data_IF_555093201047
#
_entry.id   IF_555093201047
#
_cell.length_a   1.000
_cell.length_b   1.000
_cell.length_c   1.000
_cell.angle_alpha   90.00
_cell.angle_beta   90.00
_cell.angle_gamma   90.00
#
_symmetry.space_group_name_H-M   'P 1'
#
loop_
_entity.id
_entity.type
_entity.pdbx_description
1 polymer ?
#
# COMPACT_ATOMS: atom_id res chain seq x y z
N UNK A 1 25.07 -5.02 -11.99
CA UNK A 1 23.83 -3.96 -11.82
C UNK A 1 22.86 -4.27 -11.81
N UNK A 2 22.70 -4.54 -10.05
CA UNK A 2 22.49 -4.14 -9.06
C UNK A 2 20.70 -4.12 -8.89
N UNK A 3 20.32 -4.52 -7.99
CA UNK A 3 18.94 -4.34 -7.86
C UNK A 3 18.51 -3.27 -7.03
N UNK A 4 17.87 -2.42 -7.89
CA UNK A 4 17.54 -1.78 -7.74
C UNK A 4 15.60 -1.82 -6.82
N UNK A 5 15.21 -2.74 -7.63
CA UNK A 5 14.25 -3.20 -6.73
C UNK A 5 14.09 -3.80 -5.88
N UNK A 6 12.61 -3.77 -5.03
CA UNK A 6 13.24 -4.50 -3.36
C UNK A 6 13.00 -6.23 -3.77
N UNK A 7 13.48 -7.32 -2.74
CA UNK A 7 13.75 -8.84 -3.13
C UNK A 7 12.63 -9.21 -2.91
N UNK A 8 11.89 -9.88 -4.09
CA UNK A 8 10.93 -10.67 -3.90
C UNK A 8 10.81 -11.29 -2.75
N UNK A 9 11.46 -12.47 -2.30
CA UNK A 9 11.85 -13.39 -1.68
C UNK A 9 11.92 -12.86 -0.32
N UNK A 10 11.70 -11.43 -0.26
CA UNK A 10 11.78 -10.57 1.35
C UNK A 10 10.57 -10.29 1.29
N UNK A 11 9.29 -10.43 0.12
CA UNK A 11 7.73 -9.90 0.71
C UNK A 11 7.55 -9.63 1.70
N UNK A 12 7.40 -11.07 2.77
CA UNK A 12 6.86 -11.35 3.69
C UNK A 12 6.85 -10.19 4.80
N UNK A 13 8.65 -9.25 4.72
CA UNK A 13 8.74 -8.06 5.49
C UNK A 13 7.72 -7.03 5.18
N UNK A 14 7.35 -6.93 4.43
CA UNK A 14 5.73 -6.00 3.73
C UNK A 14 4.90 -5.69 4.33
N UNK A 15 4.89 -7.12 5.18
CA UNK A 15 2.95 -7.87 5.94
C UNK A 15 3.62 -7.29 7.44
N UNK A 16 4.64 -6.56 7.71
CA UNK A 16 5.17 -6.64 9.50
C UNK A 16 3.67 -5.36 10.13
N UNK A 17 3.29 -5.44 11.17
CA UNK A 17 2.44 -4.59 11.69
C UNK A 17 3.22 -3.36 12.33
N UNK A 18 4.62 -3.50 12.52
CA UNK A 18 5.40 -2.37 13.20
C UNK A 18 5.95 -1.23 11.37
N UNK A 19 5.44 -1.33 10.66
CA UNK A 19 4.96 -0.42 9.79
C UNK A 19 4.06 0.44 9.89
N UNK A 20 3.22 0.40 10.57
CA UNK A 20 2.24 1.78 10.97
C UNK A 20 3.20 2.52 12.17
N UNK A 21 4.00 2.06 12.48
CA UNK A 21 5.20 2.92 13.40
C UNK A 21 5.23 4.31 12.64
N UNK A 22 5.32 4.75 11.40
CA UNK A 22 5.92 5.78 10.85
C UNK A 22 4.44 6.54 10.04
N UNK A 23 3.31 5.35 9.66
CA UNK A 23 1.90 6.46 9.27
C UNK A 23 1.39 5.24 9.92
N UNK A 24 0.22 5.21 10.62
CA UNK A 24 -1.40 4.44 11.08
C UNK A 24 -1.92 4.51 9.58
N UNK A 25 -2.65 3.37 10.12
CA UNK A 25 -4.03 3.27 9.20
C UNK A 25 -4.42 4.44 8.87
N UNK A 26 -5.06 4.97 10.36
CA UNK A 26 -5.88 6.63 10.66
C UNK A 26 -5.14 7.66 9.66
N UNK A 27 -4.24 7.96 9.87
CA UNK A 27 -3.11 8.51 9.29
C UNK A 27 -3.55 8.76 7.58
N UNK A 28 -3.43 7.53 7.34
CA UNK A 28 -3.31 6.91 5.81
C UNK A 28 -4.74 7.58 5.30
N UNK A 29 -5.88 6.86 5.40
CA UNK A 29 -7.38 6.85 5.70
C UNK A 29 -7.87 7.98 5.64
N UNK A 30 -7.61 8.68 6.65
CA UNK A 30 -8.79 10.06 7.69
C UNK A 30 -8.37 11.05 6.10
N UNK A 31 -7.27 11.79 5.48
CA UNK A 31 -7.22 12.17 4.60
C UNK A 31 -8.23 12.02 3.20
N UNK A 32 -8.34 10.61 2.85
CA UNK A 32 -8.81 10.44 1.78
C UNK A 32 -10.84 10.39 2.27
N UNK A 33 -11.14 9.79 3.76
CA UNK A 33 -12.39 10.14 3.69
C UNK A 33 -12.93 11.23 4.26
N UNK A 34 -12.05 12.41 4.11
CA UNK A 34 -12.54 13.89 4.46
C UNK A 34 -12.44 14.45 3.05
N UNK A 35 -11.78 13.78 1.70
CA UNK A 35 -11.71 14.57 0.87
C UNK A 35 -13.13 13.57 0.18
N UNK A 36 -13.68 12.85 0.69
CA UNK A 36 -14.65 12.09 -0.39
C UNK A 36 -13.95 11.06 -1.10
N UNK A 37 -12.80 10.67 -1.46
CA UNK A 37 -12.27 10.07 -2.22
C UNK A 37 -12.42 8.85 -3.08
N UNK A 38 -13.02 8.64 -4.49
CA UNK A 38 -13.76 7.66 -4.64
C UNK A 38 -12.90 6.63 -5.37
N UNK A 39 -11.79 7.34 -6.04
CA UNK A 39 -10.50 6.67 -6.51
C UNK A 39 -9.29 6.93 -6.45
N UNK A 40 -8.99 5.74 -6.38
CA UNK A 40 -7.04 5.77 -5.23
C UNK A 40 -6.41 4.97 -6.27
N UNK A 41 -4.67 5.46 -6.06
CA UNK A 41 -3.72 4.59 -6.49
C UNK A 41 -2.89 4.46 -5.43
N UNK A 42 -2.52 3.44 -5.09
CA UNK A 42 -1.64 3.16 -4.15
C UNK A 42 -0.20 2.79 -5.34
N UNK A 43 0.59 3.20 -5.05
CA UNK A 43 1.94 3.25 -6.21
C UNK A 43 3.15 2.66 -5.23
N UNK A 44 3.73 1.75 -5.32
CA UNK A 44 4.75 1.07 -4.76
C UNK A 44 3.91 0.40 -4.01
N UNK A 45 2.55 -0.29 -4.33
CA UNK A 45 1.95 -0.86 -3.31
C UNK A 45 2.29 -2.14 -2.69
N UNK A 46 3.36 -3.01 -3.61
CA UNK A 46 4.20 -4.34 -2.64
C UNK A 46 2.82 -5.09 -2.37
N UNK A 47 2.75 -5.99 -1.66
CA UNK A 47 1.85 -6.98 -1.13
C UNK A 47 0.38 -6.68 -0.55
N UNK A 48 0.51 -5.43 -0.68
CA UNK A 48 -0.55 -4.53 -0.53
C UNK A 48 -1.17 -3.85 1.04
N UNK A 49 -0.07 -3.84 1.53
CA UNK A 49 -0.39 -3.80 3.11
C UNK A 49 -1.52 -2.77 3.26
N UNK A 50 -1.00 -1.55 3.23
CA UNK A 50 -1.40 -0.27 3.16
C UNK A 50 -3.16 -0.42 2.20
N UNK A 51 -3.05 -1.02 1.10
CA UNK A 51 -4.05 -1.24 0.03
C UNK A 51 -5.00 -1.47 0.96
N UNK A 52 -5.32 -2.63 1.60
CA UNK A 52 -6.35 -3.31 2.32
C UNK A 52 -6.74 -2.46 3.63
N UNK A 53 -5.89 -1.51 3.89
CA UNK A 53 -6.70 -0.42 4.75
C UNK A 53 -7.30 0.58 4.15
N UNK A 54 -7.14 1.11 2.83
CA UNK A 54 -7.77 1.90 1.72
C UNK A 54 -9.16 1.30 1.37
N UNK A 55 -9.41 0.33 0.87
CA UNK A 55 -10.20 -0.50 0.28
C UNK A 55 -11.54 -0.42 0.60
N UNK A 56 -11.51 -0.87 2.01
CA UNK A 56 -12.81 -0.50 2.74
C UNK A 56 -13.54 0.67 2.70
N UNK A 57 -12.79 1.88 2.55
CA UNK A 57 -13.32 3.74 2.65
C UNK A 57 -13.29 4.39 1.18
N UNK A 58 -12.98 3.53 0.21
CA UNK A 58 -12.71 4.20 -1.33
C UNK A 58 -13.88 2.78 -2.43
N UNK A 59 -14.52 3.64 -3.24
CA UNK A 59 -15.24 3.12 -4.17
C UNK A 59 -14.60 1.99 -5.05
N UNK A 60 -12.84 2.54 -5.35
CA UNK A 60 -12.44 1.91 -6.02
C UNK A 60 -10.60 2.27 -5.76
N UNK A 61 -9.76 1.19 -5.11
CA UNK A 61 -8.25 0.97 -5.16
C UNK A 61 -7.59 0.46 -5.99
N UNK A 62 -6.70 0.99 -7.00
CA UNK A 62 -5.54 0.24 -7.47
C UNK A 62 -4.12 0.38 -7.01
N UNK A 63 -3.77 -1.01 -6.65
CA UNK A 63 -2.58 -1.19 -6.14
C UNK A 63 -1.86 -1.48 -7.19
N UNK A 64 -0.77 -0.65 -7.55
CA UNK A 64 -0.15 -0.68 -8.62
C UNK A 64 1.45 -1.05 -7.74
N UNK A 65 2.17 -2.02 -8.79
CA UNK A 65 3.45 -2.33 -8.34
C UNK A 65 4.02 -2.37 -10.24
N UNK A 66 5.43 -2.45 -9.73
CA UNK A 66 6.32 -2.25 -11.34
C UNK A 66 7.00 -3.98 -11.32
N UNK A 67 6.73 -4.73 -9.70
CA UNK A 67 7.27 -5.82 -9.88
C UNK A 67 5.75 -6.85 -9.57
N UNK A 68 5.57 -7.70 -10.43
CA UNK A 68 4.78 -8.51 -10.88
C UNK A 68 4.73 -9.43 -9.73
N UNK A 69 5.91 -9.75 -8.99
CA UNK A 69 5.67 -10.63 -7.15
C UNK A 69 5.08 -10.05 -6.06
N UNK A 70 4.93 -8.16 -6.42
CA UNK A 70 4.25 -7.91 -5.10
C UNK A 70 2.60 -8.25 -5.21
N UNK A 71 1.88 -8.51 -6.56
CA UNK A 71 0.94 -8.97 -6.43
C UNK A 71 0.36 -10.25 -7.03
#
# INVERSE_FOLDING_TARGET
MGFHTFDAEQADRLERPGRYRWVSAEELVGPLVEADAAVVADLGSGTGFYTDDVAPHVETVYGVDVQPEMH
#
